data_IF_737241689844
#
_entry.id   IF_737241689844
#
_cell.length_a   1.000
_cell.length_b   1.000
_cell.length_c   1.000
_cell.angle_alpha   90.00
_cell.angle_beta   90.00
_cell.angle_gamma   90.00
#
_symmetry.space_group_name_H-M   'P 1'
#
loop_
_entity.id
_entity.type
_entity.pdbx_description
1 polymer ?
#
# COMPACT_ATOMS: atom_id res chain seq x y z
N UNK A 1 -25.89 -44.64 35.49
CA UNK A 1 -24.25 -44.37 34.93
C UNK A 1 -23.16 -45.30 35.36
N UNK A 2 -22.09 -45.95 34.23
CA UNK A 2 -21.42 -46.90 34.74
C UNK A 2 -19.85 -45.86 35.78
N UNK A 3 -19.55 -46.54 36.43
CA UNK A 3 -18.19 -46.07 37.40
C UNK A 3 -17.02 -45.87 36.47
N UNK A 4 -16.80 -46.36 35.42
CA UNK A 4 -16.20 -46.30 33.87
C UNK A 4 -16.15 -45.00 33.45
N UNK A 5 -17.47 -45.25 32.97
CA UNK A 5 -17.96 -43.67 32.09
C UNK A 5 -18.00 -42.82 32.80
N UNK A 6 -18.26 -43.00 33.89
CA UNK A 6 -18.06 -40.93 35.18
C UNK A 6 -16.62 -40.75 35.70
N UNK A 7 -15.32 -42.14 35.38
CA UNK A 7 -13.96 -41.61 35.52
C UNK A 7 -13.61 -40.76 33.93
N UNK A 8 -14.22 -41.64 33.13
CA UNK A 8 -13.84 -41.07 31.70
C UNK A 8 -13.80 -39.56 31.69
N UNK A 9 -15.04 -39.21 31.72
CA UNK A 9 -15.85 -38.01 31.51
C UNK A 9 -15.37 -37.10 32.84
N UNK A 10 -14.96 -37.29 33.74
CA UNK A 10 -14.10 -36.83 35.03
C UNK A 10 -12.61 -36.24 34.61
N UNK A 11 -11.99 -37.15 34.18
CA UNK A 11 -10.99 -37.41 33.34
C UNK A 11 -10.70 -36.20 31.97
N UNK A 12 -11.79 -36.15 31.07
CA UNK A 12 -11.82 -35.37 29.92
C UNK A 12 -12.16 -33.95 30.20
N UNK A 13 -12.99 -34.13 31.33
CA UNK A 13 -13.31 -32.42 31.75
C UNK A 13 -12.36 -31.54 32.71
N UNK A 14 -10.90 -32.40 33.33
CA UNK A 14 -10.14 -31.66 34.11
C UNK A 14 -9.22 -31.24 33.47
N UNK A 15 -9.20 -32.21 32.23
CA UNK A 15 -7.95 -32.15 30.89
C UNK A 15 -8.20 -30.86 30.25
N UNK A 16 -9.24 -30.24 30.36
CA UNK A 16 -10.05 -29.13 29.29
C UNK A 16 -9.92 -27.95 30.26
N UNK A 17 -9.75 -28.04 31.65
CA UNK A 17 -9.73 -27.09 32.78
C UNK A 17 -8.31 -26.63 32.92
N UNK A 18 -7.39 -27.73 32.81
CA UNK A 18 -5.64 -27.76 32.98
C UNK A 18 -5.43 -26.80 31.31
N UNK A 19 -6.08 -26.77 30.68
CA UNK A 19 -5.64 -26.05 29.23
C UNK A 19 -5.38 -24.55 29.31
N UNK A 20 -3.89 -24.29 28.90
CA UNK A 20 -4.25 -22.90 29.13
C UNK A 20 -4.81 -22.05 28.21
N UNK A 21 -5.92 -21.66 29.20
CA UNK A 21 -6.71 -21.04 27.65
C UNK A 21 -6.06 -19.42 27.30
N UNK A 22 -4.91 -19.00 28.01
CA UNK A 22 -3.98 -18.02 27.19
C UNK A 22 -3.21 -18.74 25.92
N UNK A 23 -3.05 -20.00 25.80
CA UNK A 23 -2.17 -19.99 24.88
C UNK A 23 -3.58 -21.18 23.64
N UNK A 24 -4.66 -20.87 23.83
CA UNK A 24 -5.73 -20.59 23.20
C UNK A 24 -5.22 -19.39 22.04
N UNK A 25 -4.25 -19.55 21.01
CA UNK A 25 -4.37 -18.14 20.90
C UNK A 25 -5.62 -18.04 19.70
N UNK A 26 -6.09 -16.86 20.02
CA UNK A 26 -7.28 -16.07 19.10
C UNK A 26 -5.74 -15.26 18.30
N UNK A 27 -5.76 -15.78 17.33
CA UNK A 27 -5.19 -14.60 16.20
C UNK A 27 -6.43 -13.90 16.22
N UNK A 28 -5.80 -12.75 16.88
CA UNK A 28 -7.04 -11.45 16.82
C UNK A 28 -6.34 -10.91 15.04
N UNK A 29 -7.81 -11.30 14.37
CA UNK A 29 -7.59 -11.03 13.18
C UNK A 29 -6.81 -9.21 13.61
N UNK A 30 -5.85 -8.74 13.28
CA UNK A 30 -6.06 -7.64 13.08
C UNK A 30 -7.03 -6.69 12.49
N UNK A 31 -7.48 -5.90 13.11
CA UNK A 31 -8.61 -4.63 12.33
C UNK A 31 -8.16 -4.25 11.11
N UNK A 32 -6.76 -3.95 11.05
CA UNK A 32 -6.01 -3.52 9.83
C UNK A 32 -5.46 -4.30 8.86
N UNK A 33 -5.47 -4.17 7.64
CA UNK A 33 -4.74 -5.06 6.56
C UNK A 33 -3.12 -4.74 6.91
N UNK A 34 -2.43 -5.42 6.74
CA UNK A 34 -1.01 -5.33 7.13
C UNK A 34 -0.46 -4.62 5.72
N UNK A 35 0.10 -3.50 6.03
CA UNK A 35 0.35 -2.52 4.97
C UNK A 35 1.98 -2.69 4.83
N UNK A 36 2.46 -2.37 3.00
CA UNK A 36 3.41 -2.05 2.81
C UNK A 36 4.03 -1.38 1.92
N UNK A 37 5.38 -0.75 1.99
CA UNK A 37 5.57 0.10 0.74
C UNK A 37 6.69 -0.85 -0.34
N UNK A 38 6.26 -0.76 -1.47
CA UNK A 38 6.58 -1.31 -2.31
C UNK A 38 8.01 -1.03 -2.95
N UNK A 39 8.51 0.63 -2.62
CA UNK A 39 9.84 0.74 -2.62
C UNK A 39 10.74 0.14 -1.72
N UNK A 40 10.42 -0.36 -0.70
CA UNK A 40 11.67 -1.24 0.52
C UNK A 40 12.12 -2.07 -0.83
N UNK A 41 11.12 -2.83 -1.54
CA UNK A 41 11.56 -3.88 -2.72
C UNK A 41 11.44 -3.58 -3.69
N UNK A 42 11.97 -2.51 -4.25
CA UNK A 42 11.99 -2.08 -5.68
C UNK A 42 13.07 -2.89 -6.42
N UNK A 43 14.16 -3.39 -5.93
CA UNK A 43 14.62 -3.85 -6.74
C UNK A 43 14.16 -5.59 -7.90
N UNK A 44 13.10 -5.98 -6.90
CA UNK A 44 12.60 -7.37 -7.13
C UNK A 44 10.89 -6.82 -8.35
N UNK A 45 10.80 -5.81 -7.55
CA UNK A 45 9.36 -5.28 -7.94
C UNK A 45 9.99 -4.29 -9.81
N UNK A 46 10.92 -4.22 -9.79
CA UNK A 46 11.33 -3.53 -11.03
C UNK A 46 11.33 -5.16 -11.86
N UNK A 47 11.70 -6.53 -11.34
CA UNK A 47 12.34 -7.30 -12.25
C UNK A 47 11.15 -8.05 -12.80
N UNK A 48 10.10 -8.18 -11.67
CA UNK A 48 9.10 -9.09 -11.78
C UNK A 48 7.89 -8.66 -10.82
N UNK A 49 7.64 -7.38 -11.28
CA UNK A 49 6.41 -6.97 -9.52
C UNK A 49 5.04 -8.20 -9.54
N UNK A 50 4.85 -8.73 -10.03
CA UNK A 50 3.57 -9.60 -10.81
C UNK A 50 4.36 -10.91 -9.29
N UNK A 51 5.14 -11.82 -9.92
CA UNK A 51 5.96 -12.38 -9.03
C UNK A 51 6.25 -12.15 -7.44
N UNK A 52 6.15 -10.90 -7.52
CA UNK A 52 7.02 -10.03 -6.36
C UNK A 52 5.45 -9.94 -5.50
N UNK A 53 4.44 -9.48 -5.71
CA UNK A 53 3.23 -9.39 -5.03
C UNK A 53 2.30 -10.49 -4.70
N UNK A 54 2.82 -11.98 -5.14
CA UNK A 54 2.17 -13.02 -4.97
C UNK A 54 2.95 -13.56 -3.70
N UNK A 55 4.76 -13.16 -3.70
CA UNK A 55 5.55 -13.64 -2.79
C UNK A 55 5.44 -12.61 -1.56
N UNK A 56 4.82 -11.87 -1.96
CA UNK A 56 4.60 -10.75 -0.25
C UNK A 56 3.37 -11.04 0.02
N UNK A 57 2.38 -11.33 -0.82
CA UNK A 57 0.67 -12.28 -0.30
C UNK A 57 1.22 -13.31 0.44
N UNK A 58 1.91 -14.26 0.46
CA UNK A 58 2.41 -15.41 0.81
C UNK A 58 2.73 -15.20 2.27
N UNK A 59 3.74 -13.49 2.27
CA UNK A 59 4.50 -13.10 3.02
C UNK A 59 3.34 -12.52 4.16
N UNK A 60 1.61 -12.53 4.25
CA UNK A 60 0.63 -12.19 4.75
C UNK A 60 0.82 -10.41 4.41
N UNK A 61 0.90 -10.25 3.87
CA UNK A 61 1.02 -8.57 3.26
C UNK A 61 -0.22 -8.93 2.42
N UNK A 62 -1.19 -7.52 2.69
CA UNK A 62 -2.49 -7.43 1.94
C UNK A 62 -2.97 -6.24 1.46
N UNK A 63 -2.14 -4.97 1.77
CA UNK A 63 -2.52 -3.80 1.48
C UNK A 63 -0.70 -3.43 1.16
N UNK A 64 -1.26 -2.12 -0.11
CA UNK A 64 -0.14 -1.64 -0.29
C UNK A 64 -0.18 -0.41 -0.48
N UNK A 65 1.16 0.59 -0.46
CA UNK A 65 1.65 1.90 -0.64
C UNK A 65 2.68 1.56 -2.07
N UNK A 66 1.95 2.09 -3.39
CA UNK A 66 2.43 1.94 -4.85
C UNK A 66 3.69 2.90 -4.85
N UNK A 67 4.70 2.74 -5.59
CA UNK A 67 5.74 3.28 -6.60
C UNK A 67 5.89 3.87 -8.48
N UNK A 68 6.46 4.27 -9.05
CA UNK A 68 6.81 3.73 -10.43
C UNK A 68 5.50 4.03 -11.56
N UNK A 69 5.00 4.96 -10.72
CA UNK A 69 3.63 5.35 -11.91
C UNK A 69 4.61 6.23 -12.42
N UNK A 70 4.43 6.04 -14.04
CA UNK A 70 4.91 6.96 -15.44
C UNK A 70 3.91 7.70 -15.74
N UNK A 71 3.31 9.04 -15.79
CA UNK A 71 2.71 9.99 -16.18
C UNK A 71 2.27 9.88 -17.79
N UNK A 72 3.57 9.65 -18.44
CA UNK A 72 3.96 9.80 -20.16
C UNK A 72 2.74 8.84 -20.71
N UNK A 73 3.11 7.33 -19.59
CA UNK A 73 2.46 6.47 -20.32
C UNK A 73 0.83 5.77 -19.72
N UNK A 74 0.77 6.48 -18.31
CA UNK A 74 -0.10 6.33 -17.02
C UNK A 74 -0.26 4.88 -16.77
N UNK A 75 0.69 4.18 -16.62
CA UNK A 75 1.40 3.00 -16.63
C UNK A 75 2.17 3.05 -14.91
N UNK A 76 1.78 1.65 -14.27
CA UNK A 76 2.06 1.16 -13.15
C UNK A 76 2.91 0.12 -13.44
N UNK A 77 4.51 -0.26 -13.24
CA UNK A 77 5.38 -0.83 -13.19
C UNK A 77 5.37 -1.95 -14.92
N UNK A 78 5.14 -0.82 -15.80
CA UNK A 78 5.14 -1.13 -17.35
C UNK A 78 3.63 -1.49 -17.19
N UNK A 79 3.01 -1.77 -16.74
CA UNK A 79 1.47 -2.46 -16.95
C UNK A 79 0.29 -0.79 -16.77
N UNK A 80 -0.77 -0.59 -17.85
CA UNK A 80 -1.51 0.05 -17.98
C UNK A 80 -2.41 0.38 -16.42
N UNK A 81 -2.68 1.35 -16.06
CA UNK A 81 -3.33 1.57 -14.89
C UNK A 81 -4.32 0.55 -14.62
N UNK A 82 -5.50 0.38 -15.97
CA UNK A 82 -6.62 -0.31 -15.60
C UNK A 82 -5.99 -2.12 -15.26
N UNK A 83 -4.94 -2.59 -15.99
CA UNK A 83 -4.29 -3.92 -16.08
C UNK A 83 -4.18 -4.14 -14.90
N UNK A 84 -2.87 -3.38 -14.49
CA UNK A 84 -2.09 -2.99 -13.11
C UNK A 84 -3.68 -3.43 -11.89
N UNK A 85 -4.52 -2.87 -12.10
CA UNK A 85 -5.81 -2.73 -10.98
C UNK A 85 -6.05 -4.46 -10.93
N UNK A 86 -6.19 -4.80 -12.00
CA UNK A 86 -7.23 -6.56 -12.75
C UNK A 86 -6.19 -7.41 -11.97
N UNK A 87 -4.96 -7.27 -11.94
CA UNK A 87 -3.91 -7.75 -11.37
C UNK A 87 -3.81 -7.80 -10.16
N UNK A 88 -4.09 -6.91 -9.25
CA UNK A 88 -3.95 -6.85 -7.73
C UNK A 88 -5.42 -7.47 -7.16
N UNK A 89 -6.70 -6.86 -8.15
CA UNK A 89 -7.82 -7.84 -7.90
C UNK A 89 -8.37 -9.47 -7.87
N UNK A 90 -7.33 -9.56 -8.93
CA UNK A 90 -6.76 -11.30 -9.15
C UNK A 90 -6.06 -11.59 -7.68
N UNK A 91 -5.41 -11.02 -7.08
CA UNK A 91 -4.38 -11.60 -6.61
C UNK A 91 -5.11 -10.82 -4.96
N UNK A 92 -6.36 -10.48 -4.54
CA UNK A 92 -6.95 -9.87 -3.27
C UNK A 92 -6.00 -8.94 -2.87
N UNK A 93 -5.58 -8.10 -3.33
CA UNK A 93 -4.41 -6.98 -2.83
C UNK A 93 -4.56 -5.70 -3.04
N UNK A 94 -4.83 -4.76 -2.08
CA UNK A 94 -5.27 -3.40 -2.64
C UNK A 94 -4.54 -2.44 -2.25
N UNK A 95 -4.59 -1.47 -3.01
CA UNK A 95 -3.72 -0.23 -2.97
C UNK A 95 -4.21 1.27 -2.69
N UNK A 96 -3.96 1.76 -1.32
CA UNK A 96 -4.63 3.32 -1.14
C UNK A 96 -3.72 3.94 -1.09
N UNK A 97 -2.58 4.43 -1.63
CA UNK A 97 -1.91 5.09 -1.27
C UNK A 97 -0.72 4.65 -2.33
N UNK A 98 -0.14 6.41 -2.51
CA UNK A 98 1.32 5.71 -3.67
C UNK A 98 2.03 7.17 -3.90
N UNK A 99 3.37 6.85 -3.86
CA UNK A 99 4.62 7.53 -4.26
C UNK A 99 4.61 8.20 -5.57
N UNK A 100 4.12 9.57 -5.66
CA UNK A 100 4.33 10.06 -7.46
C UNK A 100 5.44 11.01 -7.69
N UNK A 101 6.47 10.62 -8.73
CA UNK A 101 7.72 11.27 -8.82
C UNK A 101 7.42 13.19 -8.97
N UNK A 102 7.21 13.69 -8.35
CA UNK A 102 7.22 15.26 -7.97
C UNK A 102 8.30 15.88 -8.55
N UNK A 103 9.32 15.50 -7.89
CA UNK A 103 10.72 16.40 -8.03
C UNK A 103 11.16 17.20 -9.63
N UNK A 104 10.70 16.05 -10.61
CA UNK A 104 10.93 16.41 -11.54
C UNK A 104 10.11 17.61 -12.74
N UNK A 105 8.99 17.92 -11.93
CA UNK A 105 8.16 19.17 -12.17
C UNK A 105 8.09 20.26 -10.84
N UNK A 106 9.36 19.94 -10.04
CA UNK A 106 8.94 21.27 -8.93
C UNK A 106 9.93 22.22 -9.41
N UNK A 107 10.54 22.29 -10.31
CA UNK A 107 10.90 23.45 -11.41
C UNK A 107 10.50 23.81 -12.56
N UNK A 108 9.30 23.16 -12.87
CA UNK A 108 8.63 23.46 -14.05
C UNK A 108 7.05 24.28 -14.17
N UNK A 109 7.23 24.70 -15.17
CA UNK A 109 5.73 25.68 -15.19
C UNK A 109 4.56 25.49 -14.55
N UNK A 110 3.99 25.90 -14.49
CA UNK A 110 2.72 25.25 -13.46
C UNK A 110 1.34 24.52 -14.48
N UNK A 111 1.57 25.53 -15.84
CA UNK A 111 0.36 24.61 -16.78
C UNK A 111 1.15 22.46 -16.96
N UNK A 112 2.68 23.30 -16.84
CA UNK A 112 3.22 21.32 -17.05
C UNK A 112 2.93 20.81 -15.22
N UNK A 113 3.22 21.14 -14.67
CA UNK A 113 2.60 20.88 -13.24
C UNK A 113 1.24 20.19 -12.96
N UNK A 114 0.44 20.93 -13.35
CA UNK A 114 -0.80 20.75 -12.87
C UNK A 114 -1.59 19.89 -14.16
N UNK A 115 -1.14 19.96 -15.13
CA UNK A 115 -1.19 18.56 -16.14
C UNK A 115 -0.51 17.01 -15.43
N UNK A 116 0.44 17.18 -15.13
CA UNK A 116 1.14 16.32 -14.83
C UNK A 116 0.43 15.61 -13.51
N UNK A 117 -0.55 16.42 -12.40
CA UNK A 117 -0.69 16.33 -11.47
C UNK A 117 -2.54 15.84 -11.62
N UNK A 118 -3.24 16.34 -13.16
CA UNK A 118 -3.82 15.31 -13.75
C UNK A 118 -3.75 14.24 -13.98
N UNK A 119 -2.81 13.72 -14.59
CA UNK A 119 -2.22 12.81 -15.05
C UNK A 119 -2.03 11.17 -12.93
N UNK A 120 -1.87 11.78 -12.42
CA UNK A 120 -1.66 11.37 -11.32
C UNK A 120 -2.42 10.84 -10.80
N UNK A 121 -3.88 12.17 -10.68
CA UNK A 121 -5.35 11.83 -10.08
C UNK A 121 -5.97 10.73 -10.71
N UNK A 122 -6.16 10.75 -11.90
CA UNK A 122 -6.47 9.79 -12.90
C UNK A 122 -6.21 8.57 -13.16
N UNK A 123 -4.72 8.34 -12.70
CA UNK A 123 -4.32 7.08 -12.06
C UNK A 123 -4.53 6.58 -11.25
N UNK A 124 -4.69 7.16 -10.26
CA UNK A 124 -5.44 7.39 -8.70
C UNK A 124 -6.64 6.76 -8.83
N UNK A 125 -7.41 7.52 -9.21
CA UNK A 125 -9.39 6.97 -9.45
C UNK A 125 -9.25 6.28 -10.01
N UNK A 126 -8.32 5.80 -11.31
CA UNK A 126 -8.39 4.40 -11.75
C UNK A 126 -8.33 2.70 -11.20
N UNK A 127 -7.19 3.51 -9.96
CA UNK A 127 -6.39 2.25 -9.10
C UNK A 127 -7.60 2.07 -7.59
N UNK A 128 -8.37 3.17 -7.93
CA UNK A 128 -9.10 3.59 -6.67
C UNK A 128 -8.27 3.69 -5.38
N UNK A 129 -7.25 4.61 -5.84
CA UNK A 129 -6.05 4.92 -4.61
C UNK A 129 -6.97 6.24 -4.18
N UNK A 130 -6.54 6.32 -2.82
CA UNK A 130 -7.68 7.63 -2.19
C UNK A 130 -6.35 8.82 -1.72
N UNK A 131 -4.92 8.36 -1.65
CA UNK A 131 -4.07 9.13 -1.31
C UNK A 131 -2.79 9.49 -2.56
N UNK A 132 -2.84 10.27 -2.64
CA UNK A 132 -1.36 10.77 -3.49
C UNK A 132 -0.49 11.33 -2.54
N UNK A 133 0.66 11.17 -2.96
CA UNK A 133 2.02 11.29 -1.79
C UNK A 133 2.90 11.77 -2.95
N UNK A 134 3.72 12.76 -2.26
CA UNK A 134 5.09 13.81 -3.03
C UNK A 134 6.01 12.80 -1.84
N UNK A 135 6.54 12.49 -2.25
CA UNK A 135 7.68 11.59 -0.94
C UNK A 135 8.99 12.83 -1.20
N UNK A 136 9.19 13.28 -2.20
CA UNK A 136 10.97 13.64 -2.48
C UNK A 136 11.02 15.19 -2.92
N UNK A 137 11.88 15.77 -2.76
CA UNK A 137 12.68 16.94 -3.48
C UNK A 137 13.66 16.81 -3.52
N UNK A 138 14.28 17.70 -4.49
CA UNK A 138 15.60 17.25 -4.79
C UNK A 138 16.48 17.98 -3.80
N UNK A 139 18.12 17.11 -3.46
CA UNK A 139 18.80 18.23 -2.74
C UNK A 139 19.35 19.25 -2.56
N UNK A 140 19.30 19.94 -3.75
CA UNK A 140 19.35 21.73 -4.16
C UNK A 140 18.37 22.34 -3.74
N UNK A 141 17.02 22.24 -3.98
CA UNK A 141 15.93 22.88 -3.47
C UNK A 141 15.74 22.57 -1.89
N UNK A 142 16.48 21.93 -1.01
CA UNK A 142 16.05 21.63 0.62
C UNK A 142 17.11 22.87 0.84
N UNK A 143 16.40 24.04 0.86
CA UNK A 143 17.05 25.30 1.28
C UNK A 143 15.81 26.31 1.81
N UNK A 144 15.50 27.29 2.03
CA UNK A 144 14.38 28.19 2.59
C UNK A 144 13.94 28.66 0.77
N UNK A 145 14.24 28.93 0.17
CA UNK A 145 12.79 29.56 -1.16
C UNK A 145 12.62 28.11 -1.58
N UNK A 146 13.63 27.28 -1.77
CA UNK A 146 12.93 25.96 -2.36
C UNK A 146 11.72 25.22 -1.32
N UNK A 147 11.68 25.15 0.29
CA UNK A 147 10.64 25.29 1.09
C UNK A 147 9.68 26.16 0.84
N UNK A 148 9.68 27.77 0.75
CA UNK A 148 8.96 28.36 0.45
C UNK A 148 7.74 28.38 -0.92
N UNK A 149 8.93 27.93 -2.00
CA UNK A 149 8.53 27.56 -2.99
C UNK A 149 7.41 25.69 -3.07
N UNK A 150 7.82 24.81 -2.47
CA UNK A 150 7.23 23.88 -2.14
C UNK A 150 5.77 23.97 -1.47
N UNK A 151 6.09 24.57 -0.14
CA UNK A 151 4.52 24.68 0.63
C UNK A 151 3.49 25.32 -0.71
N UNK A 152 3.74 26.27 -1.79
CA UNK A 152 2.87 26.96 -2.59
C UNK A 152 2.59 26.11 -3.76
N UNK A 153 3.46 25.26 -3.68
CA UNK A 153 3.24 24.15 -4.76
C UNK A 153 2.26 22.94 -4.22
N UNK A 154 2.27 22.83 -2.93
CA UNK A 154 1.41 21.66 -2.29
C UNK A 154 0.50 22.03 -2.34
N UNK A 155 -0.23 23.25 -1.80
CA UNK A 155 -1.50 23.82 -1.93
C UNK A 155 -2.10 23.25 -2.73
N UNK A 156 -1.33 24.42 -4.05
CA UNK A 156 -2.05 24.34 -5.51
C UNK A 156 -2.34 22.97 -5.78
N UNK A 157 -1.37 22.15 -5.55
CA UNK A 157 -2.00 20.49 -6.29
C UNK A 157 -2.91 20.20 -5.16
N UNK A 158 -2.78 20.69 -4.29
CA UNK A 158 -4.08 20.12 -3.01
C UNK A 158 -5.66 20.64 -3.56
N UNK A 159 -5.24 21.77 -3.89
CA UNK A 159 -6.58 22.64 -4.68
C UNK A 159 -7.19 21.37 -5.68
N UNK A 160 -5.80 21.18 -6.37
CA UNK A 160 -6.39 20.27 -7.87
C UNK A 160 -7.01 19.11 -7.41
N UNK A 161 -6.76 17.99 -6.47
CA UNK A 161 -7.02 16.66 -5.86
C UNK A 161 -8.26 16.69 -5.38
N UNK A 162 -9.01 18.15 -4.80
CA UNK A 162 -9.83 17.77 -3.54
C UNK A 162 -11.01 17.62 -4.55
#
# INVERSE_FOLDING_TARGET
MNRMEFLKASVALSAISVLPYSCLNRFHSSRFKLGYQLFSIRDEMANDPVATLKILKKMGYQHFEHYGFKAEYGTYYGYKTSEFKNILNDLNLSITSGHYPFANYFNKPLDELSKYVDQCIQGALTMKSKYIVWPWIAPEDRNIDGFKKLSKKLNLMGEQIN
#
